data_IF_167805724132
#
_entry.id   IF_167805724132
#
_cell.length_a   1.000
_cell.length_b   1.000
_cell.length_c   1.000
_cell.angle_alpha   90.00
_cell.angle_beta   90.00
_cell.angle_gamma   90.00
#
_symmetry.space_group_name_H-M   'P 1'
#
loop_
_entity.id
_entity.type
_entity.pdbx_description
1 polymer ?
#
# COMPACT_ATOMS: atom_id res chain seq x y z
N UNK A 1 32.35 -6.51 33.97
CA UNK A 1 32.39 -5.48 33.17
C UNK A 1 31.50 -6.24 31.61
N UNK A 2 30.03 -5.66 31.36
CA UNK A 2 29.73 -5.71 30.42
C UNK A 2 28.29 -6.46 30.48
N UNK A 3 27.25 -5.61 30.11
CA UNK A 3 26.31 -5.98 29.31
C UNK A 3 25.78 -4.60 29.35
N UNK A 4 25.58 -4.55 27.90
CA UNK A 4 24.93 -3.02 26.91
C UNK A 4 23.41 -3.50 26.52
N UNK A 5 22.50 -3.22 27.42
CA UNK A 5 21.15 -3.58 26.97
C UNK A 5 21.28 -2.83 25.65
N UNK A 6 20.97 -3.40 24.38
CA UNK A 6 20.36 -3.28 22.97
C UNK A 6 18.83 -2.09 23.43
N UNK A 7 19.22 -1.02 23.08
CA UNK A 7 17.89 0.12 22.86
C UNK A 7 17.17 -0.80 21.45
N UNK A 8 16.11 -0.87 21.29
CA UNK A 8 15.13 -1.24 20.65
C UNK A 8 14.44 0.22 19.52
N UNK A 9 15.38 0.39 18.55
CA UNK A 9 14.20 1.75 18.04
C UNK A 9 12.58 2.00 17.91
N UNK A 10 12.44 2.23 18.77
CA UNK A 10 10.83 2.29 18.26
C UNK A 10 10.54 3.50 16.96
N UNK A 11 10.08 2.29 16.50
CA UNK A 11 9.38 3.29 14.99
C UNK A 11 8.32 3.93 15.41
N UNK A 12 8.35 5.74 15.63
CA UNK A 12 7.41 6.21 15.83
C UNK A 12 6.19 6.34 14.37
N UNK A 13 5.06 6.79 15.09
CA UNK A 13 4.51 6.38 13.86
C UNK A 13 4.17 8.54 13.29
N UNK A 14 4.40 8.48 12.46
CA UNK A 14 3.84 9.87 11.54
C UNK A 14 2.94 10.61 11.62
N UNK A 15 2.83 11.21 12.75
CA UNK A 15 1.79 12.27 13.12
C UNK A 15 1.65 13.31 12.29
N UNK A 16 0.28 14.07 12.14
CA UNK A 16 0.57 15.42 11.50
C UNK A 16 0.75 16.35 12.25
N UNK A 17 1.04 18.11 11.87
CA UNK A 17 1.12 19.06 12.69
C UNK A 17 -0.21 19.22 13.63
N UNK A 18 -1.07 18.83 13.06
CA UNK A 18 -2.95 18.58 13.71
C UNK A 18 -3.20 17.98 14.87
N UNK A 19 -1.93 16.84 15.38
CA UNK A 19 -2.42 15.56 16.05
C UNK A 19 -3.27 14.52 15.60
N UNK A 20 -3.98 14.45 14.66
CA UNK A 20 -4.46 13.34 14.00
C UNK A 20 -3.62 12.26 13.47
N UNK A 21 -4.11 11.22 13.51
CA UNK A 21 -3.57 9.95 13.01
C UNK A 21 -3.91 10.36 11.73
N UNK A 22 -2.13 10.32 11.01
CA UNK A 22 -2.32 10.36 9.72
C UNK A 22 -2.71 9.23 9.39
N UNK A 23 -4.07 9.17 8.54
CA UNK A 23 -4.03 7.77 8.11
C UNK A 23 -3.19 7.29 7.08
N UNK A 24 -2.37 5.79 7.27
CA UNK A 24 -1.49 5.93 6.36
C UNK A 24 -2.22 5.80 5.07
N UNK A 25 -1.44 6.55 3.54
CA UNK A 25 -1.89 6.23 2.41
C UNK A 25 -2.54 4.84 2.29
N UNK A 26 -4.13 4.47 1.77
CA UNK A 26 -4.25 3.47 1.41
C UNK A 26 -3.66 3.27 0.26
N UNK A 27 -3.05 1.95 0.49
CA UNK A 27 -2.88 1.15 -1.19
C UNK A 27 -4.41 1.10 -1.68
N UNK A 28 -3.86 0.87 -3.55
CA UNK A 28 -5.15 0.84 -4.02
C UNK A 28 -5.40 -0.86 -3.72
N UNK A 29 -7.02 -0.15 -3.45
CA UNK A 29 -7.61 -1.92 -3.51
C UNK A 29 -7.67 -2.56 -4.43
N UNK A 30 -7.20 -1.73 -5.97
CA UNK A 30 -7.59 -2.50 -7.15
C UNK A 30 -6.56 -2.36 -8.23
N UNK A 31 -5.54 -2.72 -8.62
CA UNK A 31 -4.94 -2.77 -9.27
C UNK A 31 -5.10 -1.59 -10.69
N UNK A 32 -3.94 -0.93 -10.80
CA UNK A 32 -4.45 0.74 -12.23
C UNK A 32 -4.93 0.50 -13.35
N UNK A 33 -4.54 -1.10 -14.02
CA UNK A 33 -5.41 -1.26 -15.19
C UNK A 33 -7.22 -1.46 -14.50
N UNK A 34 -7.21 -2.57 -13.72
CA UNK A 34 -8.68 -2.34 -13.05
C UNK A 34 -9.78 -0.87 -12.46
N UNK A 35 -8.55 -0.33 -11.89
CA UNK A 35 -9.20 1.23 -11.69
C UNK A 35 -9.28 2.28 -12.78
N UNK A 36 -8.61 1.98 -13.70
CA UNK A 36 -8.40 2.82 -15.04
C UNK A 36 -9.93 2.11 -15.50
N UNK A 37 -9.90 1.27 -15.60
CA UNK A 37 -11.20 0.39 -16.37
C UNK A 37 -12.18 0.38 -15.50
N UNK A 38 -12.47 0.95 -14.06
CA UNK A 38 -13.72 1.08 -13.25
C UNK A 38 -14.26 -0.02 -13.25
N UNK A 39 -13.21 -1.63 -12.67
CA UNK A 39 -13.90 -2.83 -12.79
C UNK A 39 -13.63 -3.19 -11.22
N UNK A 40 -14.52 -4.62 -11.34
CA UNK A 40 -13.67 -5.13 -9.80
C UNK A 40 -12.25 -5.62 -10.43
N UNK A 41 -11.84 -5.44 -9.01
CA UNK A 41 -10.28 -6.06 -9.23
C UNK A 41 -9.96 -7.35 -8.38
N UNK A 42 -9.32 -8.72 -8.55
CA UNK A 42 -9.74 -9.59 -8.43
C UNK A 42 -8.58 -9.66 -7.21
N UNK A 43 -8.02 -8.41 -7.33
CA UNK A 43 -6.69 -8.64 -6.16
C UNK A 43 -5.60 -9.92 -6.35
N UNK A 44 -5.83 -11.08 -6.83
CA UNK A 44 -4.69 -12.18 -7.01
C UNK A 44 -3.20 -11.31 -7.47
N UNK A 45 -2.47 -11.81 -6.69
CA UNK A 45 -1.07 -11.70 -6.95
C UNK A 45 -0.35 -12.77 -7.55
N UNK A 46 0.28 -12.12 -8.70
CA UNK A 46 1.08 -11.23 -8.86
C UNK A 46 0.47 -10.51 -9.75
N UNK A 47 -0.54 -10.91 -10.58
CA UNK A 47 -1.61 -10.19 -11.11
C UNK A 47 -2.79 -10.58 -11.45
N UNK A 48 -3.80 -9.73 -11.49
CA UNK A 48 -4.92 -10.13 -11.13
C UNK A 48 -5.18 -10.62 -12.19
N UNK A 49 -6.62 -11.48 -12.09
CA UNK A 49 -7.05 -12.71 -12.99
C UNK A 49 -7.51 -12.13 -14.17
N UNK A 50 -8.50 -10.81 -14.29
CA UNK A 50 -8.92 -9.76 -15.12
C UNK A 50 -7.47 -9.63 -16.12
N UNK A 51 -6.09 -9.40 -15.56
CA UNK A 51 -5.07 -8.97 -16.16
C UNK A 51 -4.18 -10.27 -16.81
N UNK A 52 -4.31 -10.81 -16.61
CA UNK A 52 -3.55 -12.20 -16.80
C UNK A 52 -4.52 -12.51 -18.06
N UNK A 53 -5.81 -13.20 -18.12
CA UNK A 53 -6.96 -12.67 -18.89
C UNK A 53 -6.35 -12.10 -20.43
N UNK A 54 -6.44 -11.22 -20.04
CA UNK A 54 -6.53 -9.61 -21.08
C UNK A 54 -4.86 -9.39 -21.73
N UNK A 55 -3.80 -10.05 -20.58
CA UNK A 55 -2.11 -9.80 -20.77
C UNK A 55 -1.95 -7.89 -20.85
N UNK A 56 -2.97 -7.83 -19.59
CA UNK A 56 -2.98 -6.22 -19.38
C UNK A 56 -1.20 -6.15 -18.14
N UNK A 57 -1.02 -5.15 -18.47
CA UNK A 57 -0.02 -4.62 -16.93
C UNK A 57 -1.16 -4.48 -15.77
N UNK A 58 -0.41 -5.22 -15.05
CA UNK A 58 -0.92 -5.03 -13.38
C UNK A 58 -0.18 -4.30 -12.69
N UNK A 59 -0.22 -3.36 -12.00
CA UNK A 59 0.59 -2.58 -11.10
C UNK A 59 -0.60 -2.13 -9.92
N UNK A 60 0.02 -2.81 -8.84
CA UNK A 60 -1.00 -1.74 -7.58
C UNK A 60 0.07 -0.86 -6.96
N UNK A 61 -0.45 0.63 -7.44
CA UNK A 61 0.09 1.55 -7.13
C UNK A 61 -0.26 2.28 -5.67
N UNK A 62 0.43 3.48 -5.50
CA UNK A 62 -0.20 3.86 -4.31
C UNK A 62 -1.44 4.83 -4.67
N UNK A 63 -2.40 4.67 -3.60
CA UNK A 63 -3.64 5.63 -4.18
C UNK A 63 -3.45 6.48 -3.30
N UNK A 64 -2.73 7.89 -4.22
CA UNK A 64 -2.36 9.72 -4.13
C UNK A 64 -3.94 9.91 -3.97
N UNK A 65 -5.01 9.89 -2.82
CA UNK A 65 -5.78 10.62 -2.96
C UNK A 65 -5.27 11.91 -2.56
N UNK A 66 -5.29 12.74 -3.23
CA UNK A 66 -4.72 14.70 -2.53
C UNK A 66 -6.04 15.00 -1.30
#
# INVERSE_FOLDING_TARGET
MGSTLARTPTVQPATNARGTPRRPPKLRSSCDACGAAKVRCDKTQPRCGRCVAGGLNCVYGLSRKF
#
